data_IF_066006814451
#
_entry.id   IF_066006814451
#
_cell.length_a   1.000
_cell.length_b   1.000
_cell.length_c   1.000
_cell.angle_alpha   90.00
_cell.angle_beta   90.00
_cell.angle_gamma   90.00
#
_symmetry.space_group_name_H-M   'P 1'
#
loop_
_entity.id
_entity.type
_entity.pdbx_description
1 polymer ?
#
# COMPACT_ATOMS: atom_id res chain seq x y z
N UNK A 1 -0.74 3.38 -24.10
CA UNK A 1 -1.59 4.38 -23.55
C UNK A 1 -1.06 6.16 -24.05
N UNK A 2 -1.58 6.68 -24.48
CA UNK A 2 -1.47 8.55 -24.23
C UNK A 2 -2.16 8.61 -23.70
N UNK A 3 -1.31 9.31 -22.37
CA UNK A 3 -1.93 10.29 -21.40
C UNK A 3 -2.32 11.47 -21.82
N UNK A 4 -3.67 12.15 -21.35
CA UNK A 4 -4.05 13.32 -21.34
C UNK A 4 -2.81 14.39 -21.20
N UNK A 5 -2.68 15.36 -21.54
CA UNK A 5 -1.51 16.64 -20.60
C UNK A 5 -2.57 16.86 -19.03
N UNK A 6 -3.59 17.33 -18.91
CA UNK A 6 -5.37 17.16 -18.14
C UNK A 6 -4.96 16.12 -17.09
N UNK A 7 -4.76 14.81 -17.73
CA UNK A 7 -4.62 13.88 -16.88
C UNK A 7 -3.11 13.89 -15.96
N UNK A 8 -1.79 14.26 -16.79
CA UNK A 8 -0.25 14.79 -15.70
C UNK A 8 -1.25 15.62 -15.24
N UNK A 9 -1.24 16.93 -15.20
CA UNK A 9 -1.92 17.91 -14.27
C UNK A 9 -2.67 17.56 -12.98
N UNK A 10 -3.39 16.42 -13.21
CA UNK A 10 -3.80 15.90 -12.03
C UNK A 10 -3.55 15.05 -11.19
N UNK A 11 -2.54 14.35 -11.96
CA UNK A 11 -1.43 13.44 -11.21
C UNK A 11 -0.69 14.24 -10.22
N UNK A 12 -0.17 15.46 -10.76
CA UNK A 12 0.67 16.46 -10.19
C UNK A 12 0.07 16.91 -8.82
N UNK A 13 -0.80 17.20 -9.25
CA UNK A 13 -1.84 18.18 -7.99
C UNK A 13 -2.22 16.80 -7.12
N UNK A 14 -2.56 15.85 -7.16
CA UNK A 14 -3.28 14.34 -6.56
C UNK A 14 -1.67 14.41 -5.66
N UNK A 15 -0.44 14.11 -6.22
CA UNK A 15 0.83 14.09 -5.39
C UNK A 15 1.19 14.97 -4.76
N UNK A 16 1.28 15.88 -5.18
CA UNK A 16 1.74 17.65 -4.56
C UNK A 16 1.15 17.97 -3.25
N UNK A 17 -0.49 17.71 -3.13
CA UNK A 17 -1.40 17.89 -2.34
C UNK A 17 -0.66 17.52 -1.29
N UNK A 18 -0.29 16.05 -0.74
CA UNK A 18 0.21 15.80 0.28
C UNK A 18 1.29 16.75 0.87
N UNK A 19 2.36 16.63 0.18
CA UNK A 19 4.03 17.41 0.62
C UNK A 19 3.44 19.00 1.01
N UNK A 20 2.49 19.23 0.35
CA UNK A 20 1.94 20.73 0.55
C UNK A 20 1.66 21.21 1.34
N UNK A 21 0.15 20.13 2.06
CA UNK A 21 -0.71 20.59 2.83
C UNK A 21 0.02 20.30 4.22
N UNK A 22 0.44 18.92 4.56
CA UNK A 22 1.27 18.44 5.71
C UNK A 22 2.88 20.01 5.78
N UNK A 23 3.35 20.10 4.90
CA UNK A 23 4.34 20.40 4.83
C UNK A 23 3.99 21.99 5.12
N UNK A 24 3.34 22.63 4.73
CA UNK A 24 2.68 24.26 5.08
C UNK A 24 2.08 23.63 6.99
N UNK A 25 1.06 22.50 6.93
CA UNK A 25 0.90 22.60 8.41
C UNK A 25 1.67 22.48 9.70
N UNK A 26 3.02 22.17 8.67
CA UNK A 26 4.26 21.68 9.75
C UNK A 26 4.78 23.12 10.11
N UNK A 27 5.46 23.14 8.73
CA UNK A 27 6.02 24.96 8.68
C UNK A 27 5.57 25.94 9.68
N UNK A 28 4.06 26.33 9.18
CA UNK A 28 3.45 26.96 9.92
C UNK A 28 3.77 26.85 11.53
N UNK A 29 3.17 25.91 11.83
CA UNK A 29 3.29 25.71 13.47
C UNK A 29 4.49 25.47 13.77
N UNK A 30 5.35 25.46 13.53
CA UNK A 30 6.98 25.33 13.86
C UNK A 30 7.32 27.36 14.17
N UNK A 31 7.12 28.22 12.97
CA UNK A 31 6.97 29.34 12.73
C UNK A 31 5.89 30.10 13.75
N UNK A 32 4.71 29.52 13.97
CA UNK A 32 3.66 29.66 15.13
C UNK A 32 4.17 29.98 16.44
N UNK A 33 5.19 28.60 16.88
CA UNK A 33 5.55 28.22 18.23
C UNK A 33 6.87 29.67 18.36
N UNK A 34 7.71 29.61 17.32
CA UNK A 34 9.10 30.43 17.46
C UNK A 34 8.74 32.11 17.68
N UNK A 35 7.49 32.15 16.67
CA UNK A 35 6.83 34.40 16.62
C UNK A 35 5.61 34.18 17.99
N UNK A 36 5.17 32.99 18.76
CA UNK A 36 3.92 33.52 19.26
C UNK A 36 2.58 33.91 18.86
N UNK A 37 2.61 33.74 17.37
CA UNK A 37 1.38 34.44 16.77
C UNK A 37 0.60 33.37 16.39
N UNK A 38 -0.78 33.28 16.94
CA UNK A 38 -1.44 32.56 16.34
C UNK A 38 -1.96 32.55 14.47
N UNK A 39 -1.59 33.56 14.30
CA UNK A 39 -2.12 34.12 13.08
C UNK A 39 -1.53 32.96 11.76
N UNK A 40 -0.20 32.32 12.56
CA UNK A 40 0.55 31.43 11.54
C UNK A 40 -0.28 29.84 11.82
N UNK A 41 -0.78 29.82 12.95
CA UNK A 41 -1.64 28.59 13.22
C UNK A 41 -2.93 28.69 11.72
N UNK A 42 -3.44 29.61 11.47
CA UNK A 42 -4.83 30.48 10.97
C UNK A 42 -4.01 29.90 9.44
N UNK A 43 -3.01 30.57 9.10
CA UNK A 43 -2.61 30.22 7.54
C UNK A 43 -1.89 29.08 7.05
N UNK A 44 -1.40 28.36 8.09
CA UNK A 44 -1.23 26.65 7.85
C UNK A 44 -2.92 25.99 7.90
N UNK A 45 -3.60 26.67 8.88
CA UNK A 45 -4.75 25.83 8.46
C UNK A 45 -5.82 26.23 7.37
N UNK A 46 -5.69 27.32 6.56
CA UNK A 46 -5.87 27.51 5.20
C UNK A 46 -4.98 26.99 4.31
N UNK A 47 -3.61 27.10 4.46
CA UNK A 47 -2.82 26.09 3.39
C UNK A 47 -2.87 24.80 3.23
N UNK A 48 -3.68 24.42 4.42
CA UNK A 48 -3.93 22.79 4.53
C UNK A 48 -5.65 22.87 3.85
N UNK A 49 -6.12 23.40 3.48
CA UNK A 49 -7.13 23.53 3.26
C UNK A 49 -7.75 24.11 1.71
N UNK A 50 -6.53 24.75 1.21
CA UNK A 50 -6.12 24.58 -0.14
C UNK A 50 -5.81 23.29 -0.85
N UNK A 51 -5.32 22.72 0.05
CA UNK A 51 -4.53 21.58 -0.63
C UNK A 51 -5.99 20.28 -0.62
N UNK A 52 -6.95 20.07 0.01
CA UNK A 52 -8.57 19.39 -0.07
C UNK A 52 -8.54 20.00 -1.33
N UNK A 53 -8.54 21.25 -1.89
CA UNK A 53 -9.23 22.07 -3.31
C UNK A 53 -8.25 21.50 -4.35
N UNK A 54 -6.78 21.26 -4.14
CA UNK A 54 -6.00 20.62 -5.06
C UNK A 54 -6.54 19.34 -5.59
N UNK A 55 -6.35 18.38 -4.37
CA UNK A 55 -7.30 16.81 -4.09
C UNK A 55 -8.49 17.38 -5.22
N UNK A 56 -9.59 18.00 -4.95
CA UNK A 56 -10.46 17.82 -5.56
C UNK A 56 -9.96 18.35 -7.20
N UNK A 57 -9.46 19.32 -7.28
CA UNK A 57 -9.63 19.24 -8.78
C UNK A 57 -8.27 18.34 -9.60
N UNK A 58 -7.51 17.64 -8.92
CA UNK A 58 -6.86 16.51 -9.13
C UNK A 58 -7.72 15.09 -9.76
N UNK A 59 -8.39 14.85 -8.72
CA UNK A 59 -9.26 13.59 -8.88
C UNK A 59 -10.16 14.13 -10.04
N UNK A 60 -10.64 15.68 -10.62
CA UNK A 60 -11.66 15.97 -11.76
C UNK A 60 -10.66 15.88 -12.97
N UNK A 61 -9.62 16.22 -12.89
CA UNK A 61 -9.07 16.65 -13.97
C UNK A 61 -8.32 15.37 -14.05
N UNK A 62 -8.17 14.08 -13.52
CA UNK A 62 -7.31 12.86 -13.56
C UNK A 62 -8.60 11.96 -14.45
N UNK A 63 -10.22 12.33 -13.79
CA UNK A 63 -10.80 11.63 -14.75
C UNK A 63 -11.30 10.45 -15.42
N UNK A 64 -12.10 10.13 -15.59
CA UNK A 64 -11.90 8.52 -16.64
C UNK A 64 -10.77 7.69 -16.99
N UNK A 65 -9.48 8.12 -17.04
CA UNK A 65 -8.32 8.04 -17.37
C UNK A 65 -7.11 7.33 -16.21
N UNK A 66 -7.67 8.40 -15.16
CA UNK A 66 -7.13 8.12 -13.84
C UNK A 66 -7.72 6.81 -12.93
N UNK A 67 -9.12 6.42 -13.47
CA UNK A 67 -9.81 5.18 -12.74
C UNK A 67 -9.70 4.02 -13.53
N UNK A 68 -9.32 4.32 -15.18
CA UNK A 68 -8.84 3.15 -15.72
C UNK A 68 -7.36 2.86 -15.51
N UNK A 69 -6.80 3.79 -15.40
CA UNK A 69 -5.08 3.51 -14.71
C UNK A 69 -4.96 2.56 -13.61
N UNK A 70 -5.73 3.20 -12.42
CA UNK A 70 -5.71 2.60 -10.59
C UNK A 70 -5.89 1.65 -10.97
N UNK A 71 -7.58 0.63 -11.66
CA UNK A 71 -8.26 -0.31 -11.96
C UNK A 71 -6.74 -1.14 -12.60
N UNK A 72 -6.05 -0.81 -13.51
CA UNK A 72 -5.13 -1.65 -14.22
C UNK A 72 -3.98 -1.78 -12.92
N UNK A 73 -3.56 -0.94 -12.11
CA UNK A 73 -2.90 -0.92 -11.15
C UNK A 73 -3.27 -1.87 -10.20
N UNK A 74 -4.23 -1.77 -9.66
CA UNK A 74 -5.05 -2.67 -8.77
C UNK A 74 -5.18 -3.90 -9.18
N UNK A 75 -5.58 -4.48 -10.62
CA UNK A 75 -5.51 -5.40 -11.03
C UNK A 75 -3.69 -6.39 -10.75
N UNK A 76 -2.93 -5.91 -11.01
CA UNK A 76 -1.70 -6.09 -11.53
C UNK A 76 -1.12 -6.22 -10.20
N UNK A 77 -1.40 -5.53 -9.40
CA UNK A 77 -1.11 -5.60 -7.64
C UNK A 77 -1.65 -6.80 -7.48
N UNK A 78 -2.96 -6.79 -7.38
CA UNK A 78 -3.95 -8.19 -7.12
C UNK A 78 -3.02 -9.46 -7.52
N UNK A 79 -2.92 -9.53 -8.32
CA UNK A 79 -2.34 -10.78 -9.34
C UNK A 79 -1.23 -11.23 -8.37
N UNK A 80 -0.29 -10.31 -8.49
CA UNK A 80 0.89 -10.77 -7.80
C UNK A 80 1.38 -10.75 -6.32
N UNK A 81 0.33 -9.91 -5.28
CA UNK A 81 0.15 -10.78 -4.28
C UNK A 81 -0.96 -11.86 -4.21
N UNK A 82 -1.60 -12.42 -4.52
CA UNK A 82 -2.35 -13.56 -4.12
C UNK A 82 -1.85 -14.44 -5.27
N UNK A 83 -0.99 -14.43 -6.44
CA UNK A 83 -0.45 -15.57 -6.67
C UNK A 83 1.14 -15.83 -5.95
N UNK A 84 1.47 -14.79 -5.11
CA UNK A 84 2.91 -15.37 -4.34
C UNK A 84 2.57 -16.06 -3.07
N UNK A 85 1.67 -15.42 -2.72
CA UNK A 85 0.57 -16.12 -1.30
C UNK A 85 0.48 -17.32 -1.56
N UNK A 86 -0.46 -17.75 -2.50
CA UNK A 86 -0.94 -19.10 -3.25
C UNK A 86 0.44 -20.44 -3.02
N UNK A 87 1.31 -19.66 -4.08
CA UNK A 87 2.57 -20.34 -3.77
C UNK A 87 3.21 -20.76 -2.66
N UNK A 88 3.34 -19.75 -2.01
CA UNK A 88 3.84 -20.26 -0.22
C UNK A 88 3.30 -20.95 0.25
N UNK A 89 1.76 -20.80 0.51
CA UNK A 89 0.95 -21.86 0.88
C UNK A 89 0.90 -23.42 0.45
N UNK A 90 1.01 -23.40 -0.80
CA UNK A 90 1.25 -24.57 -1.65
C UNK A 90 2.54 -25.24 -0.97
N UNK A 91 3.58 -24.39 -1.01
CA UNK A 91 5.18 -25.24 -0.64
C UNK A 91 4.74 -26.24 0.80
N UNK A 92 3.69 -24.61 1.68
CA UNK A 92 4.11 -25.02 3.30
C UNK A 92 3.18 -26.47 3.37
N UNK A 93 1.95 -27.07 2.51
CA UNK A 93 1.52 -28.05 2.35
C UNK A 93 1.91 -29.35 2.69
N UNK A 94 3.26 -28.79 1.19
CA UNK A 94 3.84 -30.24 0.61
C UNK A 94 5.18 -30.59 1.88
N UNK A 95 5.31 -29.60 2.77
CA UNK A 95 6.26 -29.85 3.49
C UNK A 95 5.80 -30.47 4.57
N UNK A 96 4.11 -30.31 4.99
CA UNK A 96 3.86 -30.58 6.39
C UNK A 96 3.89 -32.10 5.84
N UNK A 97 3.19 -32.45 4.68
CA UNK A 97 2.31 -33.54 4.17
C UNK A 97 4.02 -34.88 4.31
N UNK A 98 4.49 -34.16 3.49
CA UNK A 98 6.74 -35.06 3.62
C UNK A 98 6.56 -35.51 4.85
N UNK A 99 6.87 -34.26 5.95
CA UNK A 99 7.09 -34.35 6.84
C UNK A 99 5.94 -35.64 7.98
N UNK A 100 4.88 -35.62 7.99
CA UNK A 100 3.69 -36.77 8.46
C UNK A 100 3.89 -38.16 7.17
N UNK A 101 4.49 -38.04 5.81
CA UNK A 101 4.56 -39.16 5.44
C UNK A 101 5.79 -40.03 6.15
N UNK A 102 6.60 -39.13 6.13
CA UNK A 102 8.24 -39.55 7.11
C UNK A 102 7.76 -40.53 7.68
N UNK A 103 7.08 -39.51 9.30
CA UNK A 103 6.76 -40.00 10.21
C UNK A 103 5.75 -40.79 10.19
N UNK A 104 5.08 -41.42 9.63
CA UNK A 104 4.41 -42.89 9.43
C UNK A 104 5.21 -43.71 8.63
N UNK A 105 5.96 -43.53 8.03
CA UNK A 105 6.96 -45.05 7.46
C UNK A 105 7.84 -44.99 8.81
N UNK A 106 8.40 -43.96 9.36
CA UNK A 106 9.10 -44.51 10.75
C UNK A 106 8.02 -45.60 12.09
N UNK A 107 7.34 -44.80 12.12
CA UNK A 107 6.61 -45.73 13.23
C UNK A 107 6.28 -47.35 12.61
N UNK A 108 5.87 -47.64 11.26
CA UNK A 108 5.35 -48.66 11.11
C UNK A 108 6.85 -49.29 11.10
N UNK A 109 8.09 -49.00 10.65
CA UNK A 109 9.56 -49.83 11.00
C UNK A 109 9.60 -49.97 12.30
N UNK A 110 9.25 -49.23 13.27
CA UNK A 110 9.15 -49.45 14.68
C UNK A 110 8.25 -50.32 15.46
N UNK A 111 7.07 -50.76 14.81
CA UNK A 111 6.46 -51.51 15.12
C UNK A 111 6.88 -53.02 14.73
N UNK A 112 7.00 -52.95 13.21
CA UNK A 112 7.82 -54.10 13.00
C UNK A 112 9.28 -55.28 13.13
N UNK A 113 9.74 -54.60 14.31
CA UNK A 113 10.87 -54.68 14.52
C UNK A 113 10.62 -55.93 16.02
N UNK A 114 10.90 -56.99 15.53
CA UNK A 114 10.53 -58.00 16.71
C UNK A 114 11.35 -57.41 17.92
N UNK A 115 11.11 -57.38 18.88
CA UNK A 115 11.62 -57.71 20.50
C UNK A 115 12.36 -58.75 20.51
N UNK A 116 14.04 -58.73 19.98
CA UNK A 116 14.69 -59.80 19.92
C UNK A 116 15.08 -59.75 21.63
N UNK A 117 14.32 -60.52 22.72
CA UNK A 117 14.48 -60.74 23.62
C UNK A 117 15.09 -62.58 23.88
#
# INVERSE_FOLDING_TARGET
MEFSFNFWIGVILLVTNQPFGWGAMLLCSALAVRTKKKFFYFLGLGAYALSWGMLGLGFLLAGPEGIQYSRDLLKGLWTSSVGKISIILGVMVLITLGYILVQRKRRKKVISSPSNH
#
